data_IF_305553180794
#
_entry.id   IF_305553180794
#
_cell.length_a   1.000
_cell.length_b   1.000
_cell.length_c   1.000
_cell.angle_alpha   90.00
_cell.angle_beta   90.00
_cell.angle_gamma   90.00
#
_symmetry.space_group_name_H-M   'P 1'
#
loop_
_entity.id
_entity.type
_entity.pdbx_description
1 polymer ?
#
# COMPACT_ATOMS: atom_id res chain seq x y z
N UNK A 1 5.41 10.23 -106.98
CA UNK A 1 5.05 11.00 -106.25
C UNK A 1 4.43 10.07 -104.76
N UNK A 2 3.95 8.96 -104.55
CA UNK A 2 3.27 8.43 -103.92
C UNK A 2 4.48 7.27 -102.88
N UNK A 3 5.79 7.25 -103.49
CA UNK A 3 6.91 6.63 -102.57
C UNK A 3 7.49 7.90 -101.56
N UNK A 4 6.90 9.22 -101.45
CA UNK A 4 8.03 10.19 -101.01
C UNK A 4 6.77 10.60 -99.68
N UNK A 5 5.75 10.67 -100.20
CA UNK A 5 4.56 10.56 -98.96
C UNK A 5 4.33 9.46 -98.18
N UNK A 6 4.74 8.52 -98.59
CA UNK A 6 4.65 6.92 -97.53
C UNK A 6 5.86 7.01 -96.74
N UNK A 7 7.70 7.46 -96.98
CA UNK A 7 8.34 7.61 -96.28
C UNK A 7 8.07 8.98 -95.20
N UNK A 8 7.29 9.93 -95.52
CA UNK A 8 7.08 11.14 -94.49
C UNK A 8 5.93 10.63 -93.59
N UNK A 9 4.71 10.00 -93.84
CA UNK A 9 3.98 9.52 -92.45
C UNK A 9 4.99 8.28 -91.72
N UNK A 10 5.58 7.44 -92.40
CA UNK A 10 6.44 6.52 -91.53
C UNK A 10 7.52 7.64 -90.52
N UNK A 11 8.12 8.76 -91.07
CA UNK A 11 8.62 9.16 -90.47
C UNK A 11 8.31 9.89 -88.96
N UNK A 12 6.62 10.63 -89.57
CA UNK A 12 5.87 10.96 -88.39
C UNK A 12 5.09 10.32 -87.28
N UNK A 13 5.15 8.55 -87.99
CA UNK A 13 4.58 7.60 -87.04
C UNK A 13 5.66 7.18 -86.37
N UNK A 14 7.37 7.44 -86.58
CA UNK A 14 8.30 7.37 -85.18
C UNK A 14 8.80 7.85 -84.93
N UNK A 15 8.42 9.50 -85.08
CA UNK A 15 8.48 10.21 -83.58
C UNK A 15 7.51 10.44 -82.97
N UNK A 16 5.80 10.16 -83.36
CA UNK A 16 4.59 9.86 -82.22
C UNK A 16 5.29 8.92 -81.51
N UNK A 17 5.48 7.49 -82.13
CA UNK A 17 6.42 6.31 -80.94
C UNK A 17 7.11 6.74 -80.12
N UNK A 18 8.21 7.29 -80.62
CA UNK A 18 9.09 7.64 -79.73
C UNK A 18 8.71 8.60 -78.50
N UNK A 19 7.68 9.33 -79.03
CA UNK A 19 7.59 10.14 -77.97
C UNK A 19 6.09 10.11 -77.22
N UNK A 20 5.94 9.27 -77.39
CA UNK A 20 4.71 8.28 -76.36
C UNK A 20 5.29 7.55 -75.42
N UNK A 21 6.32 7.21 -76.25
CA UNK A 21 7.57 6.06 -75.73
C UNK A 21 8.43 7.10 -74.42
N UNK A 22 8.83 8.18 -74.36
CA UNK A 22 9.52 9.58 -73.81
C UNK A 22 8.34 9.74 -72.66
N UNK A 23 7.10 10.12 -73.31
CA UNK A 23 5.73 10.68 -72.21
C UNK A 23 5.43 9.27 -71.08
N UNK A 24 5.57 8.21 -71.48
CA UNK A 24 5.19 6.79 -70.55
C UNK A 24 6.52 6.32 -70.33
N UNK A 25 8.04 7.12 -70.29
CA UNK A 25 8.96 6.70 -69.16
C UNK A 25 9.03 8.03 -68.41
N UNK A 26 8.41 9.13 -68.61
CA UNK A 26 8.36 10.17 -67.76
C UNK A 26 7.24 9.81 -66.90
N UNK A 27 6.15 9.22 -67.07
CA UNK A 27 4.78 9.41 -66.25
C UNK A 27 5.31 7.71 -65.23
N UNK A 28 5.56 6.58 -65.81
CA UNK A 28 6.22 5.58 -65.32
C UNK A 28 7.30 5.85 -64.13
N UNK A 29 8.18 6.78 -63.97
CA UNK A 29 9.62 7.16 -62.88
C UNK A 29 8.45 8.00 -62.05
N UNK A 30 7.67 9.08 -62.11
CA UNK A 30 7.22 9.20 -61.18
C UNK A 30 6.10 8.42 -60.30
N UNK A 31 5.59 7.58 -60.77
CA UNK A 31 4.50 6.22 -60.63
C UNK A 31 5.63 5.11 -59.33
N UNK A 32 6.16 5.23 -60.07
CA UNK A 32 7.50 4.45 -58.97
C UNK A 32 8.34 5.18 -57.87
N UNK A 33 8.70 6.37 -58.58
CA UNK A 33 9.11 7.39 -56.97
C UNK A 33 8.31 7.34 -56.21
N UNK A 34 6.30 7.56 -56.40
CA UNK A 34 5.58 7.70 -55.23
C UNK A 34 5.40 6.43 -54.46
N UNK A 35 5.73 5.50 -55.70
CA UNK A 35 5.39 4.27 -54.86
C UNK A 35 6.61 3.51 -53.87
N UNK A 36 7.73 4.26 -53.87
CA UNK A 36 9.01 4.13 -52.75
C UNK A 36 8.88 4.66 -51.95
N UNK A 37 8.71 5.76 -51.67
CA UNK A 37 8.51 7.16 -50.46
C UNK A 37 7.43 6.96 -49.74
N UNK A 38 5.87 6.21 -50.25
CA UNK A 38 4.98 6.37 -49.47
C UNK A 38 4.70 4.64 -48.74
N UNK A 39 5.01 4.71 -47.77
CA UNK A 39 4.73 3.27 -46.96
C UNK A 39 3.16 3.28 -46.44
N UNK A 40 2.20 2.31 -46.56
CA UNK A 40 1.23 2.12 -45.55
C UNK A 40 0.98 0.86 -45.40
N UNK A 41 -0.18 1.12 -44.21
CA UNK A 41 -0.26 0.39 -42.87
C UNK A 41 -1.74 0.32 -42.28
N UNK A 42 -2.08 -0.92 -42.09
CA UNK A 42 -3.68 -0.81 -41.53
C UNK A 42 -3.77 -0.60 -40.41
N UNK A 43 -4.45 0.32 -39.44
CA UNK A 43 -4.87 0.89 -38.31
C UNK A 43 -5.37 0.12 -37.74
N UNK A 44 -4.42 -0.13 -36.25
CA UNK A 44 -4.98 -0.95 -35.27
C UNK A 44 -5.06 -0.89 -34.29
N UNK A 45 -6.36 -1.46 -33.77
CA UNK A 45 -6.62 -0.79 -32.19
C UNK A 45 -6.03 -2.27 -31.00
N UNK A 46 -4.95 -1.54 -30.20
CA UNK A 46 -4.75 -2.40 -29.08
C UNK A 46 -6.04 -2.99 -28.75
N UNK A 47 -5.46 -4.33 -28.44
CA UNK A 47 -6.50 -5.53 -27.82
C UNK A 47 -6.10 -5.78 -26.50
N UNK A 48 -7.03 -5.49 -25.63
CA UNK A 48 -6.96 -5.90 -24.18
C UNK A 48 -7.44 -7.06 -23.66
N UNK A 49 -7.17 -7.90 -22.94
CA UNK A 49 -7.82 -9.24 -22.60
C UNK A 49 -7.72 -9.02 -20.84
N UNK A 50 -9.33 -8.76 -20.50
CA UNK A 50 -9.63 -8.44 -19.14
C UNK A 50 -9.72 -9.63 -18.36
N UNK A 51 -9.32 -10.07 -17.47
CA UNK A 51 -9.42 -10.98 -16.46
C UNK A 51 -9.69 -10.51 -14.49
N UNK A 52 -10.34 -11.15 -13.62
CA UNK A 52 -10.30 -10.94 -12.55
C UNK A 52 -8.83 -11.67 -11.74
N UNK A 53 -8.76 -10.44 -11.31
CA UNK A 53 -7.26 -10.92 -10.31
C UNK A 53 -7.13 -11.86 -8.87
N UNK A 54 -6.73 -12.88 -8.77
CA UNK A 54 -6.37 -13.73 -8.17
C UNK A 54 -7.69 -13.68 -7.41
N UNK A 55 -9.02 -13.86 -8.17
CA UNK A 55 -10.02 -14.38 -7.20
C UNK A 55 -10.84 -14.89 -8.57
N UNK A 56 -11.60 -15.83 -8.20
CA UNK A 56 -12.67 -16.56 -9.29
C UNK A 56 -13.92 -17.13 -8.33
N UNK A 57 -14.98 -17.20 -9.03
CA UNK A 57 -16.07 -17.78 -8.49
C UNK A 57 -17.18 -17.84 -9.52
N UNK A 58 -18.83 -17.67 -9.47
CA UNK A 58 -19.96 -17.44 -10.01
C UNK A 58 -19.98 -16.14 -10.44
N UNK A 59 -20.18 -15.99 -11.92
CA UNK A 59 -20.55 -14.88 -12.68
C UNK A 59 -21.78 -14.33 -12.04
N UNK A 60 -22.26 -13.42 -11.43
CA UNK A 60 -23.63 -13.36 -11.25
C UNK A 60 -24.28 -12.25 -12.12
N UNK A 61 -23.55 -10.77 -12.33
CA UNK A 61 -24.24 -10.14 -13.69
C UNK A 61 -22.82 -9.50 -14.49
N UNK A 62 -23.33 -9.73 -15.85
CA UNK A 62 -22.99 -8.91 -16.72
C UNK A 62 -23.20 -7.68 -16.59
N UNK A 63 -22.42 -6.39 -16.76
CA UNK A 63 -22.45 -5.64 -16.99
C UNK A 63 -22.79 -4.79 -18.37
N UNK A 64 -21.94 -4.87 -19.37
CA UNK A 64 -21.64 -4.46 -20.63
C UNK A 64 -22.35 -5.69 -21.51
N UNK A 65 -22.25 -5.15 -22.97
CA UNK A 65 -22.68 -5.60 -23.97
C UNK A 65 -21.57 -5.36 -25.16
N UNK A 66 -21.46 -6.65 -25.92
CA UNK A 66 -20.61 -6.10 -26.90
C UNK A 66 -20.99 -5.21 -27.96
N UNK A 67 -19.53 -4.93 -28.37
CA UNK A 67 -19.32 -3.68 -29.40
C UNK A 67 -20.34 -2.14 -28.14
N UNK A 68 -20.28 -2.23 -26.69
CA UNK A 68 -20.52 -1.36 -26.00
C UNK A 68 -19.16 -0.60 -25.65
N UNK A 69 -18.99 1.12 -25.86
CA UNK A 69 -18.52 1.30 -25.61
C UNK A 69 -18.29 1.73 -24.04
N UNK A 70 -16.97 2.30 -23.11
CA UNK A 70 -16.87 1.74 -21.88
C UNK A 70 -15.45 2.73 -21.72
N UNK A 71 -15.91 3.66 -20.55
CA UNK A 71 -14.63 4.21 -19.65
C UNK A 71 -13.86 3.46 -18.74
N UNK A 72 -12.79 3.80 -18.68
CA UNK A 72 -11.84 3.55 -17.20
C UNK A 72 -12.74 3.52 -15.81
N UNK A 73 -12.96 2.43 -15.13
CA UNK A 73 -13.48 2.57 -14.34
C UNK A 73 -15.29 1.98 -14.24
N UNK A 74 -15.53 1.71 -15.43
CA UNK A 74 -16.94 1.29 -15.93
C UNK A 74 -17.00 -0.16 -15.14
N UNK A 75 -18.01 -0.16 -14.52
CA UNK A 75 -18.33 -1.97 -14.27
C UNK A 75 -18.65 -3.12 -15.07
N UNK A 76 -17.59 -4.19 -15.32
CA UNK A 76 -17.94 -4.89 -16.83
C UNK A 76 -18.78 -5.89 -15.96
N UNK A 77 -18.12 -6.89 -15.58
CA UNK A 77 -18.61 -8.18 -14.29
C UNK A 77 -18.99 -7.69 -12.93
N UNK A 78 -19.43 -8.87 -12.48
CA UNK A 78 -19.90 -9.01 -11.07
C UNK A 78 -19.52 -10.04 -10.19
N UNK A 79 -18.69 -10.59 -10.24
CA UNK A 79 -18.82 -12.34 -9.53
C UNK A 79 -19.37 -12.17 -8.03
N UNK A 80 -19.49 -13.57 -7.53
CA UNK A 80 -21.06 -13.70 -6.64
C UNK A 80 -19.85 -13.60 -5.41
N UNK A 81 -20.32 -12.89 -3.86
CA UNK A 81 -19.46 -11.75 -3.12
C UNK A 81 -19.82 -12.75 -1.84
N UNK A 82 -20.82 -13.91 -1.81
CA UNK A 82 -21.65 -14.25 -0.39
C UNK A 82 -20.31 -15.22 0.27
N UNK A 83 -19.35 -15.73 -0.12
CA UNK A 83 -18.70 -16.49 0.43
C UNK A 83 -17.65 -15.40 1.22
N UNK A 84 -16.92 -14.63 0.57
CA UNK A 84 -16.19 -13.77 1.06
C UNK A 84 -16.93 -12.75 1.95
N UNK A 85 -17.87 -12.14 1.62
CA UNK A 85 -19.21 -11.67 2.90
C UNK A 85 -19.27 -11.75 4.15
N UNK A 86 -19.52 -13.45 3.74
CA UNK A 86 -19.28 -14.45 5.78
C UNK A 86 -17.98 -14.61 6.05
N UNK A 87 -16.92 -14.43 5.33
CA UNK A 87 -15.68 -14.36 5.67
C UNK A 87 -15.59 -12.90 6.78
N UNK A 88 -15.74 -11.72 5.97
CA UNK A 88 -15.50 -10.73 6.37
C UNK A 88 -16.55 -10.58 7.30
N UNK A 89 -18.05 -10.89 7.97
CA UNK A 89 -18.45 -10.56 8.71
C UNK A 89 -17.67 -11.64 10.18
N UNK A 90 -17.79 -12.89 9.87
CA UNK A 90 -16.84 -13.53 10.64
C UNK A 90 -15.39 -13.18 11.34
N UNK A 91 -14.97 -12.31 10.31
CA UNK A 91 -13.06 -11.66 11.30
C UNK A 91 -13.67 -10.66 11.86
N UNK A 92 -14.96 -9.56 11.45
CA UNK A 92 -15.31 -8.54 12.65
C UNK A 92 -15.96 -9.01 13.47
N UNK A 93 -16.40 -9.78 13.46
CA UNK A 93 -17.12 -10.87 15.10
C UNK A 93 -15.92 -11.13 15.73
N UNK A 94 -14.70 -11.72 15.35
CA UNK A 94 -14.03 -11.76 16.08
C UNK A 94 -12.97 -10.73 16.52
N UNK A 95 -12.54 -9.19 15.65
CA UNK A 95 -11.95 -8.11 16.22
C UNK A 95 -12.57 -7.71 17.06
N UNK A 96 -14.05 -7.90 16.82
CA UNK A 96 -15.21 -7.30 18.43
C UNK A 96 -15.33 -7.98 19.49
N UNK A 97 -14.82 -9.72 19.30
CA UNK A 97 -14.97 -10.29 20.64
C UNK A 97 -13.18 -9.93 21.36
N UNK A 98 -12.25 -9.95 20.62
CA UNK A 98 -10.70 -9.09 20.59
C UNK A 98 -10.80 -7.71 21.59
N UNK A 99 -11.49 -7.07 21.02
CA UNK A 99 -11.76 -5.71 21.56
C UNK A 99 -12.52 -5.59 22.65
N UNK A 100 -13.50 -6.55 23.09
CA UNK A 100 -14.20 -6.84 24.53
C UNK A 100 -13.39 -7.08 25.37
N UNK A 101 -12.36 -8.11 25.22
CA UNK A 101 -11.20 -8.30 25.67
C UNK A 101 -10.01 -7.59 25.86
N UNK A 102 -9.69 -6.69 25.34
CA UNK A 102 -8.68 -5.90 25.22
C UNK A 102 -9.43 -4.94 26.58
N UNK A 103 -10.32 -4.44 25.93
CA UNK A 103 -11.35 -3.72 27.20
C UNK A 103 -11.00 -3.50 28.55
N UNK A 104 -11.51 -5.53 29.18
CA UNK A 104 -12.27 -6.11 30.05
C UNK A 104 -10.33 -6.42 30.33
N UNK A 105 -9.05 -6.86 30.14
CA UNK A 105 -7.65 -6.55 30.19
C UNK A 105 -7.08 -5.00 31.17
N UNK A 106 -7.65 -4.41 29.94
CA UNK A 106 -7.01 -2.60 30.54
C UNK A 106 -7.71 -2.54 31.51
N UNK A 107 -8.73 -2.96 31.83
CA UNK A 107 -9.81 -2.49 32.96
C UNK A 107 -9.27 -2.71 34.44
N UNK A 108 -8.63 -4.26 34.17
CA UNK A 108 -8.22 -5.08 35.40
C UNK A 108 -6.74 -4.47 35.40
N UNK A 109 -6.30 -3.57 34.92
CA UNK A 109 -4.79 -3.23 34.84
C UNK A 109 -4.89 -1.74 35.35
N UNK A 110 -6.20 -1.02 35.23
CA UNK A 110 -6.46 -0.19 35.73
C UNK A 110 -6.61 -0.01 37.13
N UNK A 111 -7.39 -1.16 37.14
CA UNK A 111 -7.99 -1.74 39.19
C UNK A 111 -7.00 -2.15 39.72
N UNK A 112 -6.07 -2.98 39.25
CA UNK A 112 -4.60 -2.89 39.71
C UNK A 112 -3.74 -2.00 40.49
N UNK A 113 -3.36 -0.62 39.59
CA UNK A 113 -2.55 0.34 39.64
C UNK A 113 -3.36 1.32 40.49
N UNK A 114 -4.83 1.46 40.82
CA UNK A 114 -5.70 1.93 41.64
C UNK A 114 -5.83 1.24 43.18
N UNK A 115 -5.60 -0.32 43.45
CA UNK A 115 -5.67 -0.55 44.92
C UNK A 115 -3.86 -0.83 45.44
N UNK A 116 -3.09 -0.62 44.04
CA UNK A 116 -1.49 -0.43 44.77
C UNK A 116 -1.54 1.03 45.42
N UNK A 117 -2.19 1.81 44.47
CA UNK A 117 -2.32 3.23 45.12
C UNK A 117 -2.77 3.27 46.52
N UNK A 118 -3.84 3.26 46.52
CA UNK A 118 -4.57 2.61 47.82
C UNK A 118 -3.87 1.64 48.92
N UNK A 119 -3.10 1.00 48.73
CA UNK A 119 -2.50 0.15 49.62
C UNK A 119 -1.38 0.92 50.16
N UNK A 120 -0.07 1.90 49.35
CA UNK A 120 0.35 2.70 49.26
C UNK A 120 -0.45 3.27 50.23
N UNK A 121 -1.03 4.27 49.98
CA UNK A 121 -2.05 5.57 50.85
C UNK A 121 -2.01 4.74 52.43
N UNK A 122 -2.42 3.70 52.64
CA UNK A 122 -2.71 2.47 53.79
C UNK A 122 -1.94 2.71 54.40
N UNK A 123 -0.33 1.98 54.15
CA UNK A 123 0.65 2.30 54.37
C UNK A 123 1.29 3.15 55.21
N UNK A 124 1.28 4.47 54.50
CA UNK A 124 2.01 5.56 55.28
C UNK A 124 1.01 6.12 55.60
N UNK A 125 -0.40 6.13 56.00
CA UNK A 125 -0.98 6.33 56.86
C UNK A 125 -0.41 5.54 58.21
N UNK A 126 -0.63 4.39 58.39
CA UNK A 126 0.07 3.21 59.00
C UNK A 126 1.74 3.92 59.81
N UNK A 127 2.48 3.64 58.90
CA UNK A 127 3.47 4.42 59.12
C UNK A 127 3.98 6.16 59.91
N UNK A 128 3.01 6.79 59.67
CA UNK A 128 2.98 8.04 60.30
C UNK A 128 1.80 8.10 61.43
N UNK A 129 1.01 7.31 61.78
CA UNK A 129 0.29 6.58 63.42
C UNK A 129 1.37 6.78 63.86
N UNK A 130 2.15 5.05 63.65
CA UNK A 130 3.09 4.66 64.05
C UNK A 130 4.23 5.43 64.61
N UNK A 131 4.61 6.86 63.80
CA UNK A 131 5.75 7.62 64.09
C UNK A 131 5.29 8.45 65.46
N UNK A 132 3.67 8.90 65.29
CA UNK A 132 3.23 9.64 66.45
C UNK A 132 3.19 8.98 67.41
N UNK A 133 3.04 7.67 67.53
CA UNK A 133 2.78 6.71 68.61
C UNK A 133 4.81 6.68 69.50
N UNK A 134 5.30 6.52 68.57
CA UNK A 134 6.63 6.71 69.02
C UNK A 134 6.83 8.01 69.45
N UNK A 135 6.93 9.32 69.20
CA UNK A 135 7.00 10.26 69.24
C UNK A 135 6.43 11.05 71.06
N UNK A 136 5.10 10.25 70.87
CA UNK A 136 4.43 9.87 72.42
C UNK A 136 4.80 9.10 73.68
N UNK A 137 5.58 8.33 73.32
CA UNK A 137 6.12 7.40 74.08
C UNK A 137 7.59 8.11 74.48
N UNK A 138 8.01 8.78 73.47
CA UNK A 138 9.81 9.55 73.92
C UNK A 138 9.54 10.78 74.65
N UNK A 139 8.34 11.10 74.78
CA UNK A 139 7.76 12.39 75.09
C UNK A 139 7.18 12.01 77.03
N UNK A 140 7.18 10.69 76.85
CA UNK A 140 6.70 9.88 77.85
C UNK A 140 7.85 9.67 78.90
N UNK A 141 8.66 9.08 78.38
CA UNK A 141 10.34 8.81 78.57
C UNK A 141 10.82 10.04 79.24
N UNK A 142 11.14 11.04 78.38
CA UNK A 142 11.52 12.30 78.77
C UNK A 142 10.94 12.91 79.84
N UNK A 143 9.69 12.75 79.98
CA UNK A 143 8.97 13.19 81.42
C UNK A 143 9.63 12.75 82.79
N UNK A 144 9.73 11.21 82.58
CA UNK A 144 9.50 10.28 83.30
C UNK A 144 11.62 10.29 84.31
N UNK A 145 12.65 10.42 83.43
CA UNK A 145 13.80 10.52 83.22
C UNK A 145 13.76 11.65 84.14
N UNK A 146 13.34 13.12 83.57
CA UNK A 146 13.54 14.19 84.41
C UNK A 146 12.94 14.14 85.62
N UNK A 147 12.04 13.84 85.63
CA UNK A 147 10.85 13.26 87.54
C UNK A 147 12.31 12.50 88.10
N UNK A 148 12.55 11.09 87.94
CA UNK A 148 13.96 10.48 88.14
C UNK A 148 14.91 11.39 88.78
N UNK A 149 15.51 12.03 87.54
CA UNK A 149 17.01 13.38 88.11
C UNK A 149 16.60 14.31 89.15
N UNK A 150 14.96 14.16 89.02
CA UNK A 150 14.69 15.86 90.13
C UNK A 150 14.46 15.08 91.26
N UNK A 151 13.92 13.86 91.76
CA UNK A 151 14.16 13.36 93.24
C UNK A 151 15.60 12.03 93.36
N UNK A 152 16.20 12.10 92.40
CA UNK A 152 17.60 11.72 92.91
C UNK A 152 17.94 13.11 93.30
N UNK A 153 18.25 14.21 92.79
CA UNK A 153 18.68 15.22 93.26
C UNK A 153 18.24 15.89 95.02
N UNK A 154 16.93 15.24 94.67
CA UNK A 154 16.04 16.31 96.13
C UNK A 154 16.57 14.57 97.71
N UNK A 155 16.46 13.53 97.11
CA UNK A 155 17.01 12.54 98.23
C UNK A 155 18.71 12.94 98.60
N UNK A 156 19.53 13.05 97.22
CA UNK A 156 20.82 13.84 97.99
C UNK A 156 20.92 15.21 99.28
N UNK A 157 19.71 15.71 99.25
CA UNK A 157 19.58 16.95 99.84
C UNK A 157 18.61 16.71 101.15
N UNK A 158 18.25 15.16 101.26
CA UNK A 158 17.23 14.72 102.33
C UNK A 158 15.81 15.04 102.34
N UNK A 159 15.49 15.76 101.29
CA UNK A 159 14.32 16.07 101.01
C UNK A 159 13.20 15.08 100.80
N UNK A 160 13.38 14.03 100.67
CA UNK A 160 12.56 12.55 100.15
C UNK A 160 13.41 11.33 100.47
N UNK A 161 11.88 10.42 100.18
CA UNK A 161 12.72 9.42 100.86
C UNK A 161 12.87 8.21 99.79
N UNK A 162 14.04 7.40 99.86
CA UNK A 162 14.52 5.99 99.03
C UNK A 162 13.49 5.76 98.12
N UNK A 163 12.37 5.47 98.68
CA UNK A 163 11.06 4.96 98.23
C UNK A 163 10.40 5.71 96.34
N UNK A 164 10.46 6.91 96.66
CA UNK A 164 10.29 7.58 95.70
C UNK A 164 11.19 7.83 94.81
N UNK A 165 12.45 7.68 95.09
CA UNK A 165 13.24 7.27 94.02
C UNK A 165 13.18 6.23 93.38
N UNK A 166 13.26 5.49 93.79
CA UNK A 166 12.57 4.23 93.34
C UNK A 166 11.55 3.86 92.51
N UNK A 167 10.12 4.34 92.95
CA UNK A 167 9.16 4.69 92.56
C UNK A 167 9.31 5.40 91.17
N UNK A 168 10.11 6.14 90.77
CA UNK A 168 10.54 6.96 89.72
C UNK A 168 11.20 6.58 88.73
N UNK A 169 12.29 5.89 89.54
CA UNK A 169 13.25 4.85 88.56
C UNK A 169 11.79 3.77 87.72
N UNK A 170 11.45 3.35 88.64
CA UNK A 170 10.62 2.12 88.07
C UNK A 170 9.55 2.86 86.75
N UNK A 171 9.20 3.90 87.51
CA UNK A 171 8.24 4.56 86.14
C UNK A 171 9.15 5.14 84.69
N UNK A 172 10.45 5.69 85.39
CA UNK A 172 10.95 5.58 84.07
C UNK A 172 11.76 4.11 82.96
N UNK A 173 11.90 3.41 84.32
CA UNK A 173 12.23 1.98 83.19
C UNK A 173 10.84 1.56 82.03
N UNK A 174 10.03 1.48 82.61
CA UNK A 174 8.69 1.32 82.15
C UNK A 174 8.63 1.95 81.13
N UNK A 175 8.88 3.34 80.79
CA UNK A 175 8.53 4.65 80.04
C UNK A 175 9.81 3.58 78.95
N UNK A 176 10.40 3.63 79.46
CA UNK A 176 11.76 2.64 78.86
C UNK A 176 11.54 2.12 78.03
N UNK A 177 10.68 0.95 78.46
CA UNK A 177 10.29 -0.54 77.58
C UNK A 177 9.09 -0.11 76.67
N UNK A 178 8.41 0.66 76.92
CA UNK A 178 6.96 1.66 75.92
C UNK A 178 7.71 1.91 74.72
N UNK A 179 8.70 3.11 74.99
CA UNK A 179 9.67 3.94 74.14
C UNK A 179 10.22 2.54 73.30
N UNK A 180 10.73 1.64 73.47
CA UNK A 180 11.65 0.43 73.07
C UNK A 180 10.70 -0.31 72.11
N UNK A 181 9.57 -0.76 72.54
CA UNK A 181 8.13 -1.31 71.85
C UNK A 181 7.50 -0.66 70.77
N UNK A 182 7.85 0.54 71.16
CA UNK A 182 6.79 1.68 69.63
C UNK A 182 7.67 1.23 68.95
N UNK A 183 9.22 2.02 68.98
CA UNK A 183 10.22 1.57 68.30
C UNK A 183 10.52 0.34 67.33
N UNK A 184 10.24 -0.71 68.08
CA UNK A 184 10.20 -1.82 67.42
C UNK A 184 9.29 -2.16 66.28
N UNK A 185 8.26 -1.82 66.58
CA UNK A 185 6.89 -1.37 65.62
C UNK A 185 7.03 -0.73 64.70
N UNK A 186 7.49 0.18 64.64
CA UNK A 186 7.90 1.31 63.67
C UNK A 186 9.31 0.28 63.04
N UNK A 187 10.32 0.12 63.19
CA UNK A 187 10.95 -0.91 62.82
C UNK A 187 10.61 -1.60 61.95
N UNK A 188 9.61 -2.92 62.21
CA UNK A 188 8.87 -3.61 61.38
C UNK A 188 7.96 -2.96 60.04
N UNK A 189 7.16 -1.63 60.43
CA UNK A 189 6.28 -1.20 59.23
C UNK A 189 7.34 -0.64 58.32
N UNK A 190 8.68 -0.71 58.70
CA UNK A 190 9.65 0.59 58.11
C UNK A 190 10.75 -1.14 57.10
N UNK A 191 10.27 -1.99 57.60
CA UNK A 191 11.07 -3.29 57.16
C UNK A 191 11.30 -3.67 55.77
N UNK A 192 12.89 -3.09 55.15
CA UNK A 192 12.91 -3.54 53.41
C UNK A 192 12.58 -2.10 52.90
N UNK A 193 11.99 -1.25 53.27
CA UNK A 193 11.95 0.24 52.95
C UNK A 193 13.07 1.03 52.85
N UNK A 194 13.15 1.62 51.35
CA UNK A 194 14.13 2.79 51.46
C UNK A 194 14.11 3.97 50.83
N UNK A 195 14.82 4.82 50.84
CA UNK A 195 14.41 6.56 50.25
C UNK A 195 15.35 6.87 48.86
N UNK A 196 14.10 7.26 47.81
CA UNK A 196 14.77 6.98 47.19
C UNK A 196 15.49 8.10 46.95
N UNK A 197 16.56 8.28 46.02
CA UNK A 197 17.79 9.12 46.00
C UNK A 197 17.24 10.24 45.27
N UNK A 198 16.43 10.55 45.18
CA UNK A 198 16.00 11.69 44.15
C UNK A 198 15.10 12.77 44.80
N UNK A 199 14.23 11.99 46.00
CA UNK A 199 12.91 12.36 46.74
C UNK A 199 13.22 11.87 48.11
N UNK A 200 12.59 12.63 49.12
CA UNK A 200 12.34 12.31 50.82
C UNK A 200 10.97 10.83 50.42
N UNK A 201 10.68 10.59 49.63
CA UNK A 201 9.63 9.51 49.13
C UNK A 201 10.20 8.15 49.42
N UNK A 202 9.08 7.40 50.42
CA UNK A 202 9.92 6.01 51.06
C UNK A 202 9.09 5.22 49.87
N UNK A 203 10.24 4.36 49.73
CA UNK A 203 10.09 3.58 48.53
C UNK A 203 9.60 1.90 49.12
N UNK A 204 8.08 1.73 49.10
CA UNK A 204 7.54 0.79 49.94
C UNK A 204 7.56 -0.72 48.87
N UNK A 205 8.44 -1.88 49.17
CA UNK A 205 8.87 -3.04 48.18
C UNK A 205 7.47 -3.45 47.33
N UNK A 206 6.45 -3.60 48.68
CA UNK A 206 5.56 -4.69 48.20
C UNK A 206 4.62 -4.06 47.14
N UNK A 207 4.68 -2.31 47.37
CA UNK A 207 3.80 -1.26 46.40
C UNK A 207 4.72 -1.93 45.17
N UNK A 208 5.86 -1.71 45.17
CA UNK A 208 6.70 -1.51 43.88
C UNK A 208 6.67 -3.28 43.45
N UNK A 209 6.19 -4.08 43.63
CA UNK A 209 5.92 -5.72 43.11
C UNK A 209 4.91 -5.46 42.71
N UNK A 210 3.85 -4.63 43.44
CA UNK A 210 2.24 -4.79 42.89
C UNK A 210 2.12 -4.01 41.96
N UNK A 211 2.80 -2.90 41.49
CA UNK A 211 2.96 -1.79 40.51
C UNK A 211 4.27 -2.56 38.96
N UNK A 212 4.51 -3.36 39.44
CA UNK A 212 5.20 -4.41 38.29
C UNK A 212 4.93 -5.30 38.10
N UNK A 213 3.52 -5.66 38.83
CA UNK A 213 2.66 -6.97 38.07
C UNK A 213 1.86 -6.15 37.52
N UNK A 214 1.24 -5.37 37.81
CA UNK A 214 0.19 -4.56 36.88
C UNK A 214 1.04 -4.14 35.78
N UNK A 215 2.07 -3.72 35.43
CA UNK A 215 2.97 -3.74 34.36
C UNK A 215 3.08 -4.84 33.05
N UNK A 216 3.66 -5.76 34.18
CA UNK A 216 3.56 -6.77 33.34
C UNK A 216 2.70 -7.34 32.65
N UNK A 217 0.79 -7.64 33.33
CA UNK A 217 -0.23 -7.72 32.89
C UNK A 217 -0.67 -6.05 31.71
N UNK A 218 -0.11 -5.30 31.59
CA UNK A 218 -0.26 -4.11 30.48
C UNK A 218 0.65 -4.99 29.19
N UNK A 219 1.73 -5.64 29.22
CA UNK A 219 2.02 -6.61 28.39
C UNK A 219 1.47 -7.39 27.83
N UNK A 220 0.51 -8.15 28.80
CA UNK A 220 -0.26 -8.93 28.71
C UNK A 220 -1.80 -8.24 27.02
N UNK A 221 -1.71 -7.08 27.65
CA UNK A 221 -2.57 -6.17 26.63
C UNK A 221 -2.09 -5.82 25.53
N UNK A 222 -0.83 -5.28 25.17
CA UNK A 222 0.00 -5.43 24.10
C UNK A 222 -0.07 -6.27 23.46
N UNK A 223 0.22 -7.22 23.95
CA UNK A 223 0.14 -8.30 22.77
C UNK A 223 -1.27 -8.87 22.26
N UNK A 224 -2.24 -8.51 22.94
CA UNK A 224 -3.65 -8.86 22.30
C UNK A 224 -3.91 -7.86 21.49
N UNK A 225 -3.61 -6.61 21.87
CA UNK A 225 -3.50 -5.59 20.46
C UNK A 225 -2.86 -5.89 19.29
N UNK A 226 -1.31 -6.29 19.32
CA UNK A 226 -0.52 -6.63 18.09
C UNK A 226 -1.46 -7.73 17.84
N UNK A 227 -2.33 -8.55 18.49
CA UNK A 227 -2.97 -9.99 17.87
C UNK A 227 -4.05 -9.20 16.71
N UNK A 228 -5.02 -8.36 17.06
CA UNK A 228 -6.05 -7.68 16.98
C UNK A 228 -5.20 -6.71 15.51
N UNK A 229 -4.35 -5.96 15.67
CA UNK A 229 -3.61 -5.50 14.21
C UNK A 229 -3.51 -6.38 13.27
N UNK A 230 -3.16 -7.84 13.60
CA UNK A 230 -3.04 -8.65 12.95
C UNK A 230 -4.10 -8.94 12.02
N UNK A 231 -5.45 -9.18 13.01
CA UNK A 231 -6.90 -9.35 11.99
C UNK A 231 -7.34 -8.34 11.34
N UNK A 232 -6.97 -7.24 11.61
CA UNK A 232 -7.36 -5.76 10.94
C UNK A 232 -6.81 -6.01 9.68
N UNK A 233 -5.13 -6.10 9.66
CA UNK A 233 -4.97 -6.72 8.22
C UNK A 233 -5.05 -7.74 6.97
N UNK A 234 -5.72 -8.66 7.88
CA UNK A 234 -6.59 -10.04 7.27
C UNK A 234 -8.13 -9.64 6.97
N UNK A 235 -8.62 -8.72 7.62
CA UNK A 235 -9.98 -7.88 7.44
C UNK A 235 -9.51 -7.06 5.75
N UNK A 236 -8.94 -6.45 6.55
CA UNK A 236 -8.37 -5.87 4.84
C UNK A 236 -8.51 -6.39 3.56
N UNK A 237 -7.28 -7.35 3.62
CA UNK A 237 -7.03 -8.66 2.69
C UNK A 237 -8.63 -9.05 2.04
N UNK A 238 -9.61 -9.44 2.91
CA UNK A 238 -10.80 -10.03 2.40
C UNK A 238 -11.41 -8.87 1.92
N UNK A 239 -11.32 -7.74 2.28
CA UNK A 239 -12.26 -6.48 1.80
C UNK A 239 -11.47 -6.17 0.38
N UNK A 240 -10.09 -6.04 0.11
CA UNK A 240 -9.74 -6.38 -1.38
C UNK A 240 -10.20 -7.02 -2.13
N UNK A 241 -10.38 -8.35 -1.45
CA UNK A 241 -10.82 -9.25 -2.32
C UNK A 241 -12.15 -9.19 -3.11
N UNK A 242 -12.97 -8.65 -2.29
CA UNK A 242 -14.35 -8.36 -1.77
C UNK A 242 -14.39 -7.52 -3.16
N UNK A 243 -13.49 -6.35 -3.42
CA UNK A 243 -13.57 -4.87 -4.39
C UNK A 243 -13.00 -6.07 -5.76
N UNK A 244 -12.15 -7.25 -5.38
CA UNK A 244 -11.67 -7.63 -6.98
C UNK A 244 -12.77 -8.23 -7.28
N UNK A 245 -13.91 -8.84 -6.53
CA UNK A 245 -14.73 -9.32 -7.76
C UNK A 245 -15.95 -8.63 -8.29
N UNK A 246 -15.31 -7.45 -8.48
CA UNK A 246 -16.33 -6.22 -9.12
C UNK A 246 -14.87 -6.16 -10.69
N UNK A 247 -14.95 -6.72 -11.60
CA UNK A 247 -14.15 -5.92 -12.53
C UNK A 247 -14.67 -4.85 -13.43
N UNK A 248 -13.05 -4.25 -13.44
CA UNK A 248 -13.87 -2.93 -13.98
C UNK A 248 -12.95 -2.69 -15.65
N UNK A 249 -13.21 -1.84 -16.01
CA UNK A 249 -12.71 -1.67 -17.30
C UNK A 249 -11.37 -0.49 -17.02
N UNK A 250 -9.92 -1.11 -17.60
CA UNK A 250 -8.43 -0.50 -17.10
C UNK A 250 -8.23 0.40 -17.90
N UNK A 251 -9.07 0.70 -19.23
CA UNK A 251 -8.92 2.09 -19.66
C UNK A 251 -10.29 2.24 -20.54
N UNK A 252 -10.27 3.64 -21.33
CA UNK A 252 -10.99 3.92 -22.36
C UNK A 252 -10.86 2.68 -23.49
N UNK A 253 -12.45 2.14 -23.90
CA UNK A 253 -12.48 1.20 -25.34
C UNK A 253 -13.72 0.41 -25.50
N UNK A 254 -13.30 0.04 -26.36
CA UNK A 254 -14.90 -0.88 -26.97
C UNK A 254 -15.01 -2.60 -26.18
N UNK A 255 -15.74 -2.93 -26.08
CA UNK A 255 -16.20 -4.54 -25.72
C UNK A 255 -16.46 -5.10 -27.14
N UNK A 256 -14.92 -6.12 -27.69
CA UNK A 256 -15.18 -6.86 -28.97
C UNK A 256 -15.92 -8.29 -28.30
N UNK A 257 -15.84 -8.82 -27.29
CA UNK A 257 -16.13 -10.03 -27.45
C UNK A 257 -16.49 -10.42 -25.64
N UNK A 258 -17.40 -10.96 -25.30
CA UNK A 258 -17.87 -11.40 -23.98
C UNK A 258 -17.20 -12.80 -23.74
N UNK A 259 -16.50 -13.52 -23.08
CA UNK A 259 -16.16 -14.76 -23.01
C UNK A 259 -16.85 -15.19 -21.96
N UNK A 260 -17.34 -14.93 -20.93
CA UNK A 260 -17.94 -15.52 -19.96
C UNK A 260 -19.42 -15.10 -19.62
N UNK A 261 -20.00 -16.47 -19.60
CA UNK A 261 -21.28 -15.74 -19.37
C UNK A 261 -21.78 -15.92 -17.92
N UNK A 262 -23.24 -15.21 -17.63
CA UNK A 262 -23.74 -15.07 -16.25
C UNK A 262 -24.20 -16.76 -15.97
N UNK A 263 -23.68 -17.09 -14.62
CA UNK A 263 -24.13 -18.36 -14.15
C UNK A 263 -23.05 -18.90 -14.49
N UNK A 264 -21.90 -18.94 -15.45
CA UNK A 264 -20.86 -19.52 -15.19
C UNK A 264 -19.93 -19.19 -14.04
N UNK A 265 -18.55 -20.73 -13.61
CA UNK A 265 -17.91 -20.16 -13.22
C UNK A 265 -16.50 -19.77 -13.35
N UNK A 266 -16.08 -18.65 -13.12
CA UNK A 266 -14.40 -17.90 -13.62
C UNK A 266 -13.46 -18.56 -12.73
N UNK A 267 -12.32 -18.72 -13.48
CA UNK A 267 -10.80 -19.16 -12.73
C UNK A 267 -10.25 -17.51 -12.09
N UNK A 268 -9.64 -17.79 -11.80
CA UNK A 268 -8.46 -16.63 -11.49
C UNK A 268 -8.00 -15.86 -12.93
N UNK A 269 -7.23 -15.19 -13.11
CA UNK A 269 -6.61 -14.79 -14.24
C UNK A 269 -7.16 -15.32 -15.81
N UNK A 270 -8.18 -15.40 -15.86
CA UNK A 270 -8.83 -16.37 -17.12
C UNK A 270 -9.51 -15.20 -17.62
N UNK A 271 -9.19 -14.68 -18.98
CA UNK A 271 -9.67 -13.43 -19.80
C UNK A 271 -11.20 -13.85 -20.18
N UNK A 272 -11.84 -12.90 -18.94
CA UNK A 272 -13.66 -12.94 -19.34
C UNK A 272 -14.12 -11.97 -20.62
N UNK A 273 -13.41 -10.70 -20.68
CA UNK A 273 -13.73 -9.64 -21.66
C UNK A 273 -12.32 -9.15 -22.84
N UNK A 274 -12.72 -9.18 -24.04
CA UNK A 274 -11.84 -8.63 -24.83
C UNK A 274 -12.54 -7.65 -25.33
N UNK A 275 -11.57 -6.12 -24.94
CA UNK A 275 -11.61 -5.00 -25.41
C UNK A 275 -10.53 -4.63 -26.56
N UNK A 276 -11.29 -3.58 -27.25
CA UNK A 276 -10.73 -2.49 -28.15
C UNK A 276 -10.12 -1.05 -27.35
N UNK A 277 -8.59 -1.32 -26.92
CA UNK A 277 -8.54 0.07 -26.54
C UNK A 277 -8.71 1.85 -27.73
N UNK A 278 -8.52 2.66 -27.04
CA UNK A 278 -8.66 3.45 -28.27
C UNK A 278 -7.75 4.42 -28.57
N UNK A 279 -6.40 3.29 -28.26
CA UNK A 279 -5.19 3.51 -28.55
C UNK A 279 -4.89 2.71 -30.16
N UNK A 280 -4.58 3.24 -30.99
CA UNK A 280 -4.34 2.75 -32.30
C UNK A 280 -3.08 3.05 -32.62
N UNK A 281 -2.82 1.73 -33.36
CA UNK A 281 -1.52 1.69 -34.29
C UNK A 281 -1.01 1.27 -35.73
N UNK A 282 -0.52 1.68 -36.48
CA UNK A 282 0.21 0.97 -37.57
C UNK A 282 1.38 0.83 -37.78
N UNK A 283 1.51 -0.44 -38.07
CA UNK A 283 2.61 -0.80 -39.21
C UNK A 283 3.03 -0.57 -40.14
N UNK A 284 4.44 0.21 -40.56
CA UNK A 284 5.21 0.45 -41.48
C UNK A 284 6.38 -0.48 -41.40
N UNK A 285 6.84 -0.99 -42.67
CA UNK A 285 7.90 -1.44 -42.92
C UNK A 285 9.22 -0.94 -43.60
N UNK A 286 10.11 -0.59 -43.16
CA UNK A 286 11.18 0.05 -43.76
C UNK A 286 12.57 -0.52 -43.74
N UNK A 287 13.69 -0.15 -44.57
CA UNK A 287 14.75 -0.41 -45.55
C UNK A 287 15.89 0.03 -44.36
N UNK A 288 17.10 -1.15 -44.12
CA UNK A 288 17.60 -0.66 -43.25
C UNK A 288 18.23 0.54 -43.66
N UNK A 289 18.35 1.20 -44.91
CA UNK A 289 18.82 2.46 -45.47
C UNK A 289 18.31 3.67 -45.07
N UNK A 290 16.83 3.25 -44.66
CA UNK A 290 16.03 4.76 -43.97
C UNK A 290 15.90 4.65 -42.31
N UNK A 291 16.61 3.41 -42.35
CA UNK A 291 16.65 3.23 -40.68
C UNK A 291 17.29 4.63 -40.05
N UNK A 292 18.37 5.22 -40.56
CA UNK A 292 19.02 6.05 -40.11
C UNK A 292 18.13 7.77 -39.58
N UNK A 293 17.33 7.56 -40.66
CA UNK A 293 16.34 9.23 -40.34
C UNK A 293 15.33 9.46 -39.41
N UNK A 294 15.36 7.59 -38.43
CA UNK A 294 14.26 7.79 -37.45
C UNK A 294 14.47 7.22 -36.01
N UNK A 295 13.87 8.29 -35.38
CA UNK A 295 14.12 7.26 -34.19
C UNK A 295 13.16 7.06 -33.25
N UNK A 296 12.98 6.20 -32.04
CA UNK A 296 11.96 6.34 -31.50
C UNK A 296 11.44 7.38 -30.79
N UNK A 297 10.31 7.86 -30.31
CA UNK A 297 10.06 9.07 -29.96
C UNK A 297 9.48 10.35 -31.23
N UNK A 298 10.02 10.11 -32.64
CA UNK A 298 9.76 11.23 -33.04
C UNK A 298 8.30 11.28 -33.80
N UNK A 299 7.82 11.91 -34.41
CA UNK A 299 7.18 12.64 -34.67
C UNK A 299 7.03 12.59 -35.95
N UNK A 300 5.92 11.66 -37.13
CA UNK A 300 5.91 11.54 -38.05
C UNK A 300 4.59 12.58 -38.68
N UNK A 301 4.22 13.08 -39.72
CA UNK A 301 3.21 13.46 -40.23
C UNK A 301 2.61 12.09 -41.29
N UNK A 302 1.19 11.78 -41.00
CA UNK A 302 0.61 10.20 -41.54
C UNK A 302 -0.72 11.08 -42.01
N UNK A 303 -1.21 10.35 -42.85
CA UNK A 303 -2.40 10.85 -43.60
C UNK A 303 -3.23 9.22 -43.81
N UNK A 304 -4.92 9.68 -43.67
CA UNK A 304 -5.34 8.50 -44.23
C UNK A 304 -6.07 8.81 -45.58
N UNK A 305 -5.29 7.30 -46.32
CA UNK A 305 -5.00 7.02 -48.08
C UNK A 305 -6.98 7.37 -48.42
N UNK A 306 -7.77 7.15 -47.58
CA UNK A 306 -9.22 7.13 -48.19
C UNK A 306 -9.49 8.88 -47.64
N UNK A 307 -9.40 9.51 -47.13
CA UNK A 307 -9.65 10.92 -47.31
C UNK A 307 -8.36 11.95 -47.48
N UNK A 308 -7.48 11.63 -47.56
CA UNK A 308 -6.26 12.55 -47.37
C UNK A 308 -6.16 13.27 -45.92
N UNK A 309 -6.90 13.37 -44.59
CA UNK A 309 -7.19 14.17 -43.59
C UNK A 309 -5.30 13.47 -43.12
N UNK A 310 -4.50 14.61 -43.10
CA UNK A 310 -3.19 14.73 -42.35
C UNK A 310 -3.19 14.68 -40.81
N UNK A 311 -2.69 13.93 -40.37
CA UNK A 311 -2.04 13.74 -38.64
C UNK A 311 -0.94 13.37 -38.49
N UNK A 312 -0.24 13.51 -37.08
CA UNK A 312 0.66 13.47 -36.35
C UNK A 312 0.62 12.05 -35.84
N UNK A 313 1.74 11.62 -35.73
CA UNK A 313 1.91 9.82 -35.67
C UNK A 313 3.46 9.99 -34.62
N UNK A 314 3.42 8.89 -33.55
CA UNK A 314 4.59 8.68 -33.20
C UNK A 314 4.93 7.36 -32.91
N UNK A 315 6.03 7.57 -33.13
CA UNK A 315 7.53 6.32 -33.61
C UNK A 315 7.33 5.64 -32.10
N UNK A 316 6.56 4.61 -31.93
CA UNK A 316 7.53 3.96 -29.93
C UNK A 316 8.43 3.02 -30.59
N UNK A 317 8.02 1.65 -31.68
CA UNK A 317 8.82 0.84 -31.88
C UNK A 317 9.41 0.99 -32.89
N UNK A 318 10.84 0.95 -33.01
CA UNK A 318 11.77 0.31 -34.42
C UNK A 318 12.60 -0.92 -34.42
N UNK A 319 11.85 -1.83 -34.76
CA UNK A 319 12.57 -3.08 -34.59
C UNK A 319 13.05 -3.99 -35.71
N UNK A 320 13.48 -4.76 -35.76
CA UNK A 320 13.62 -5.62 -36.99
C UNK A 320 12.34 -6.32 -37.07
N UNK A 321 11.76 -6.36 -38.43
CA UNK A 321 10.89 -6.92 -39.15
C UNK A 321 10.44 -8.62 -38.57
N UNK A 322 9.50 -8.93 -38.49
CA UNK A 322 8.93 -10.39 -38.26
C UNK A 322 8.98 -10.89 -39.65
N UNK A 323 9.95 -12.26 -39.17
CA UNK A 323 9.98 -13.25 -40.48
C UNK A 323 9.42 -13.16 -42.04
N UNK A 324 8.54 -13.17 -41.75
CA UNK A 324 7.29 -12.90 -42.55
C UNK A 324 7.25 -11.33 -43.45
N UNK A 325 7.77 -10.63 -42.59
CA UNK A 325 7.79 -9.25 -43.15
C UNK A 325 9.37 -8.81 -43.92
N UNK A 326 10.16 -9.69 -43.86
CA UNK A 326 11.53 -10.18 -44.23
C UNK A 326 11.28 -10.04 -45.48
N UNK A 327 10.65 -9.14 -46.83
CA UNK A 327 10.73 -9.58 -47.90
C UNK A 327 12.01 -9.78 -48.58
N UNK A 328 12.72 -10.78 -48.26
CA UNK A 328 13.96 -11.53 -48.96
C UNK A 328 12.90 -11.88 -51.16
N UNK A 329 12.35 -10.93 -51.58
CA UNK A 329 12.05 -10.61 -52.85
C UNK A 329 12.97 -10.89 -53.42
N UNK A 330 13.22 -11.40 -54.59
CA UNK A 330 13.90 -12.30 -55.91
C UNK A 330 14.19 -10.73 -56.66
N UNK A 331 15.81 -10.72 -55.75
CA UNK A 331 15.97 -9.73 -56.34
C UNK A 331 16.97 -9.90 -57.09
N UNK A 332 17.43 -8.95 -57.84
CA UNK A 332 18.51 -9.07 -59.01
C UNK A 332 19.96 -9.01 -58.78
N UNK A 333 20.56 -10.18 -59.39
CA UNK A 333 21.70 -10.64 -59.35
C UNK A 333 22.99 -8.93 -58.99
N UNK A 334 23.32 -9.12 -57.27
CA UNK A 334 23.99 -8.00 -56.95
C UNK A 334 23.54 -6.56 -56.34
N UNK A 335 22.29 -6.74 -55.41
CA UNK A 335 22.06 -6.15 -54.91
C UNK A 335 22.10 -6.94 -53.47
N UNK A 336 22.60 -6.08 -52.61
CA UNK A 336 23.04 -6.40 -51.10
C UNK A 336 21.63 -7.01 -50.49
N UNK A 337 21.90 -7.68 -49.54
CA UNK A 337 20.06 -8.41 -48.52
C UNK A 337 20.52 -6.90 -47.62
N UNK A 338 19.32 -6.02 -47.66
CA UNK A 338 18.98 -5.59 -46.64
C UNK A 338 17.72 -6.12 -45.87
N UNK A 339 18.03 -5.72 -44.94
CA UNK A 339 17.15 -6.09 -43.33
C UNK A 339 16.04 -4.92 -43.77
N UNK A 340 14.63 -6.08 -43.51
CA UNK A 340 13.90 -4.60 -43.05
C UNK A 340 13.33 -4.62 -41.69
N UNK A 341 12.93 -3.11 -41.40
CA UNK A 341 12.74 -3.42 -39.97
C UNK A 341 11.26 -2.50 -40.07
N UNK A 342 10.46 -3.34 -39.23
CA UNK A 342 9.34 -3.00 -38.49
C UNK A 342 9.26 -1.42 -37.86
N UNK A 343 8.85 -0.07 -38.18
CA UNK A 343 8.41 1.21 -37.46
C UNK A 343 6.68 1.31 -36.81
N UNK A 344 6.41 1.23 -35.37
CA UNK A 344 5.38 1.21 -35.30
C UNK A 344 5.05 2.46 -34.70
N UNK A 345 3.94 3.15 -35.42
CA UNK A 345 3.19 4.51 -35.34
C UNK A 345 2.22 4.46 -34.57
N UNK A 346 2.08 5.18 -33.55
CA UNK A 346 0.74 5.14 -32.35
C UNK A 346 -0.06 6.59 -32.81
N UNK A 347 -0.89 7.14 -32.88
CA UNK A 347 -1.92 7.81 -33.64
C UNK A 347 -2.58 8.21 -31.99
N UNK A 348 -3.05 9.40 -32.01
CA UNK A 348 -4.10 9.94 -30.73
C UNK A 348 -5.53 10.00 -30.85
N UNK A 349 -6.13 9.60 -30.45
CA UNK A 349 -7.74 9.27 -30.56
C UNK A 349 -8.28 9.92 -31.48
N UNK A 350 -8.93 9.90 -32.68
CA UNK A 350 -9.77 10.88 -32.89
C UNK A 350 -10.81 10.68 -33.52
N UNK A 351 -12.19 11.20 -33.80
CA UNK A 351 -13.36 10.58 -33.72
C UNK A 351 -13.77 9.99 -34.98
N UNK A 352 -13.07 10.59 -36.04
CA UNK A 352 -13.11 10.20 -37.64
C UNK A 352 -12.16 8.93 -37.92
N UNK A 353 -11.36 8.65 -36.78
CA UNK A 353 -10.63 7.38 -37.25
C UNK A 353 -10.58 6.32 -37.03
N UNK A 354 -10.93 4.88 -37.36
CA UNK A 354 -11.46 3.76 -37.01
C UNK A 354 -10.78 3.16 -37.17
N UNK A 355 -10.27 1.61 -36.54
CA UNK A 355 -9.38 0.86 -36.63
C UNK A 355 -10.06 0.41 -37.93
N UNK A 356 -8.94 -0.60 -38.48
CA UNK A 356 -9.11 -0.88 -39.65
C UNK A 356 -9.07 -0.20 -41.65
N UNK A 357 -9.07 1.38 -41.08
CA UNK A 357 -8.68 2.62 -42.37
C UNK A 357 -6.94 2.03 -42.40
N UNK A 358 -6.44 2.23 -44.18
CA UNK A 358 -5.08 2.16 -44.67
C UNK A 358 -4.62 3.77 -43.89
N UNK A 359 -3.62 3.83 -43.44
CA UNK A 359 -2.62 4.81 -42.99
C UNK A 359 -1.26 5.25 -44.32
N UNK A 360 -1.36 6.33 -44.09
CA UNK A 360 0.20 6.46 -45.32
C UNK A 360 0.81 7.26 -44.69
N UNK A 361 2.14 6.73 -44.79
CA UNK A 361 3.23 7.71 -44.22
C UNK A 361 4.50 8.11 -45.30
N UNK A 362 4.67 9.14 -45.39
CA UNK A 362 6.01 9.63 -46.59
C UNK A 362 6.97 9.82 -46.07
N UNK A 363 7.91 8.98 -46.43
CA UNK A 363 9.26 8.67 -45.98
C UNK A 363 10.12 9.77 -46.65
N UNK A 364 10.93 10.09 -46.06
CA UNK A 364 11.99 11.38 -46.73
C UNK A 364 13.12 10.32 -47.30
#
# INVERSE_FOLDING_TARGET
>A
MKKEKAKKFTLIFIGIMILSGILLMYSGNDALVLATERKEGILTAEQVKVSFESVGGRLIKEGVQEAQQVKKGDVLMVLDSSDVDLSIAQMEAQIAQLDSQIKSATGGVAISYAQANTDEQQSFRQIDQQKAAVSAAEATYVNSQVNYNRMTGLLASGAVAQQEVDNAQLAMDVAAASLSQQRENLAKLLAGTSYSDNTDALNLPTIAIQRQTAANKMNDVEALVQQKKSMEAQLKNLQLNKERLTLRAPEDGKILKILAKEGEIVAPNTPVILMESTRCYFDVYISEENLGDYKEGDNIPVETVATGQKLEGNIRILTKAPGFADLKMTREKGQSDLTAFQMRIYLEPQEKIVPGMTMGVNLK
#
